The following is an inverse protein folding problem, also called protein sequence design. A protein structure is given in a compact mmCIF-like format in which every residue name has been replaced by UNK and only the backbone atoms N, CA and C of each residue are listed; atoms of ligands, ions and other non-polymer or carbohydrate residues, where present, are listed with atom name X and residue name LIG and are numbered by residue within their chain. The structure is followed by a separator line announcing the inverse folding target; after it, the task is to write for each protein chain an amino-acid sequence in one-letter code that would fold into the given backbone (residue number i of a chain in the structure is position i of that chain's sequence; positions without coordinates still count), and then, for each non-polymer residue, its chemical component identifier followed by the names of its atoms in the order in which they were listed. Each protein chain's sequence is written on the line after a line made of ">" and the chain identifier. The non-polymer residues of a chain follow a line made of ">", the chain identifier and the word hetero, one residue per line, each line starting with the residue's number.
data_IF_741138310375
#
_entry.id   IF_741138310375
#
_cell.length_a   1.000
_cell.length_b   1.000
_cell.length_c   1.000
_cell.angle_alpha   90.00
_cell.angle_beta   90.00
_cell.angle_gamma   90.00
#
_symmetry.space_group_name_H-M   'P 1'
#
loop_
_entity.id
_entity.type
_entity.pdbx_description
1 polymer ?
#
# COMPACT_ATOMS: atom_id res chain seq x y z
N UNK A 1 -6.40 -19.72 7.48
CA UNK A 1 -5.22 -18.74 7.28
C UNK A 1 -6.13 -17.21 6.37
N UNK A 2 -6.12 -16.09 7.39
CA UNK A 2 -6.83 -15.34 6.72
C UNK A 2 -4.93 -14.53 5.36
N UNK A 3 -5.73 -14.48 4.04
CA UNK A 3 -4.96 -13.71 3.26
C UNK A 3 -4.87 -12.32 3.58
N UNK A 4 -3.42 -12.32 3.76
CA UNK A 4 -2.58 -11.27 4.20
C UNK A 4 -2.15 -10.73 3.29
N UNK A 5 -2.41 -9.02 2.90
CA UNK A 5 -1.65 -8.41 1.54
C UNK A 5 -0.60 -7.82 2.05
N UNK A 6 0.34 -7.64 1.58
CA UNK A 6 1.58 -7.16 1.15
C UNK A 6 1.29 -5.15 0.81
N UNK A 7 2.42 -4.77 1.85
CA UNK A 7 2.02 -3.27 2.12
C UNK A 7 3.15 -2.57 0.24
N UNK A 8 2.53 -1.73 0.34
CA UNK A 8 2.94 -0.48 -0.97
C UNK A 8 2.74 0.69 -0.41
N UNK A 9 3.91 1.84 -1.12
CA UNK A 9 3.70 3.05 -1.66
C UNK A 9 2.29 3.34 -1.49
N UNK A 10 2.01 4.35 -1.55
CA UNK A 10 0.60 5.20 -0.87
C UNK A 10 -0.41 4.04 -0.14
N UNK A 11 0.03 3.24 0.79
CA UNK A 11 -1.01 2.71 2.08
C UNK A 11 -0.81 3.98 2.86
N UNK A 12 -1.98 3.54 3.49
CA UNK A 12 -2.89 4.74 4.39
C UNK A 12 -2.83 3.93 5.56
N UNK A 13 -2.29 4.88 6.78
CA UNK A 13 -1.97 4.58 8.10
C UNK A 13 -2.74 5.35 8.66
N UNK A 14 -2.65 5.05 10.44
CA UNK A 14 -3.30 5.99 11.05
C UNK A 14 -2.78 5.80 12.53
N UNK A 15 -2.47 6.76 13.28
CA UNK A 15 -1.75 6.37 14.48
C UNK A 15 -3.82 6.33 15.74
N UNK A 16 -2.97 5.80 16.38
CA UNK A 16 -4.43 5.62 17.70
C UNK A 16 -4.28 6.90 18.11
N UNK A 17 -3.62 7.78 18.30
CA UNK A 17 -3.61 8.72 19.35
C UNK A 17 -3.65 9.83 17.95
N UNK A 18 -3.94 9.98 16.70
CA UNK A 18 -4.27 10.60 15.63
C UNK A 18 -5.30 11.32 15.35
N UNK A 19 -5.46 12.22 14.61
CA UNK A 19 -6.82 12.54 14.15
C UNK A 19 -6.90 12.34 12.40
N UNK A 20 -6.08 12.23 11.95
CA UNK A 20 -6.54 12.07 10.54
C UNK A 20 -5.29 11.24 10.06
N UNK A 21 -5.49 10.22 9.37
CA UNK A 21 -4.44 9.11 8.40
C UNK A 21 -3.47 9.83 7.39
N UNK A 22 -2.60 9.54 6.74
CA UNK A 22 -1.46 9.88 6.19
C UNK A 22 -1.12 8.58 5.32
N UNK A 23 -0.67 8.98 4.01
CA UNK A 23 0.04 7.74 3.26
C UNK A 23 1.43 7.66 3.29
N UNK A 24 2.04 6.52 3.15
CA UNK A 24 3.35 5.97 3.36
C UNK A 24 3.89 6.06 2.19
N UNK A 25 5.05 6.93 2.21
CA UNK A 25 5.62 6.69 0.67
C UNK A 25 7.76 5.99 1.22
N UNK A 26 7.54 4.81 0.44
CA UNK A 26 8.83 4.18 0.44
C UNK A 26 9.54 4.96 -0.06
N UNK A 27 10.74 5.21 0.73
CA UNK A 27 12.22 5.94 0.20
C UNK A 27 13.24 4.95 0.36
N UNK A 28 12.85 3.93 0.77
CA UNK A 28 14.45 2.79 1.12
C UNK A 28 14.69 1.97 0.06
N UNK A 29 13.88 1.96 -1.01
CA UNK A 29 14.18 0.89 -2.27
C UNK A 29 13.91 1.95 -3.26
N UNK A 30 13.90 1.18 -4.96
CA UNK A 30 12.99 1.97 -5.87
C UNK A 30 13.04 0.60 -6.89
N UNK A 31 13.22 -0.87 -6.71
CA UNK A 31 13.37 -1.79 -7.86
C UNK A 31 11.72 -2.71 -7.50
N UNK A 32 11.73 -2.84 -5.99
CA UNK A 32 10.65 -4.21 -6.28
C UNK A 32 9.42 -3.71 -6.33
N UNK A 33 7.99 -3.51 -6.82
CA UNK A 33 7.45 -3.35 -7.30
C UNK A 33 6.01 -4.25 -7.12
N UNK A 34 4.41 -4.38 -6.59
CA UNK A 34 4.27 -4.40 -6.05
C UNK A 34 2.34 -4.48 -6.67
N UNK A 35 1.87 -5.35 -7.67
CA UNK A 35 0.06 -5.27 -8.32
C UNK A 35 0.49 -4.03 -9.16
N UNK A 36 1.44 -3.66 -9.68
CA UNK A 36 1.69 -2.63 -10.89
C UNK A 36 2.61 -2.84 -11.93
N UNK A 37 1.70 -3.09 -13.20
CA UNK A 37 2.09 -4.08 -14.49
C UNK A 37 3.19 -2.66 -15.16
N UNK A 38 3.38 -1.43 -15.04
CA UNK A 38 4.49 -0.72 -15.71
C UNK A 38 5.37 -0.50 -14.01
N UNK A 39 5.70 -0.90 -13.00
CA UNK A 39 6.53 -1.05 -12.03
C UNK A 39 7.02 0.56 -11.41
N UNK A 40 5.99 1.71 -11.45
CA UNK A 40 6.25 2.81 -11.39
C UNK A 40 6.02 3.42 -10.24
N UNK A 41 5.06 3.09 -9.33
CA UNK A 41 4.25 3.77 -8.22
C UNK A 41 4.71 2.88 -7.09
N UNK A 42 4.01 1.60 -7.20
CA UNK A 42 3.89 0.69 -6.23
C UNK A 42 4.69 0.26 -5.30
N UNK A 43 6.12 1.09 -4.71
CA UNK A 43 6.98 0.15 -4.09
C UNK A 43 6.49 -0.61 -3.33
N UNK A 44 7.23 -2.00 -2.74
CA UNK A 44 6.91 -2.86 -1.94
C UNK A 44 7.60 -1.88 -0.10
N UNK A 45 6.70 -2.17 0.42
CA UNK A 45 7.79 -1.25 1.90
C UNK A 45 7.80 -2.28 2.25
N UNK A 46 8.85 -1.73 3.64
CA UNK A 46 9.80 -3.03 4.20
C UNK A 46 9.43 -2.37 5.78
N UNK A 47 10.24 -2.98 6.54
CA UNK A 47 10.69 -2.65 7.96
C UNK A 47 11.38 -1.69 7.81
N UNK A 48 12.28 -1.22 7.29
CA UNK A 48 13.48 0.06 6.92
C UNK A 48 12.73 1.12 6.70
N UNK A 49 11.65 1.06 6.44
CA UNK A 49 11.30 2.51 5.91
C UNK A 49 10.81 3.58 7.43
N UNK A 50 11.57 3.52 8.02
CA UNK A 50 11.66 4.38 9.20
C UNK A 50 11.96 5.99 8.76
N UNK A 51 11.46 6.63 9.70
CA UNK A 51 11.76 8.31 9.84
C UNK A 51 10.72 8.69 9.32
N UNK A 52 11.03 9.91 8.73
CA UNK A 52 10.01 10.50 8.17
C UNK A 52 9.30 10.49 6.91
N UNK A 53 8.73 9.12 6.18
CA UNK A 53 8.54 8.46 5.51
C UNK A 53 6.68 8.68 5.04
N UNK A 54 6.38 9.83 5.80
CA UNK A 54 4.69 9.85 5.45
C UNK A 54 4.68 10.86 4.64
N UNK A 55 3.87 11.08 3.68
CA UNK A 55 3.59 12.03 2.73
C UNK A 55 3.60 13.67 3.29
N UNK A 56 2.65 13.85 4.89
CA UNK A 56 2.64 15.30 5.34
C UNK A 56 3.09 14.88 6.51
N UNK A 57 3.73 14.03 6.97
CA UNK A 57 4.35 13.59 8.35
C UNK A 57 3.76 14.11 9.54
N UNK A 58 2.52 13.96 9.46
CA UNK A 58 1.52 14.35 10.54
C UNK A 58 -0.02 13.39 9.97
N UNK A 59 -0.29 12.59 11.58
CA UNK A 59 -1.75 12.38 11.73
C UNK A 59 -2.73 13.36 11.97
N UNK A 60 -2.08 14.48 11.71
CA UNK A 60 -3.46 16.07 12.55
C UNK A 60 -3.57 15.90 13.54
N UNK A 61 -4.34 15.82 14.60
CA UNK A 61 -3.35 16.37 16.16
C UNK A 61 -3.55 15.03 16.90
N UNK A 62 -2.20 15.07 17.70
CA UNK A 62 -1.96 14.16 18.86
C UNK A 62 -2.28 14.31 20.26
N UNK A 63 -2.86 13.44 20.64
CA UNK A 63 -3.56 13.17 22.18
C UNK A 63 -2.71 13.23 22.81
N UNK A 64 -1.63 12.66 22.60
CA UNK A 64 -0.55 12.25 23.47
C UNK A 64 0.57 13.69 23.71
N UNK A 65 0.25 14.78 22.27
CA UNK A 65 0.96 15.92 22.57
C UNK A 65 -0.43 17.12 23.33
N UNK A 66 -1.46 16.52 24.10
CA UNK A 66 -1.98 17.97 24.64
C UNK A 66 -2.68 18.30 23.04
N UNK A 67 -2.94 17.78 21.91
CA UNK A 67 -3.94 17.72 21.02
C UNK A 67 -3.61 18.91 20.43
N UNK A 68 -1.64 18.88 20.46
CA UNK A 68 -1.07 20.12 19.54
C UNK A 68 -0.57 18.91 17.85
N UNK A 69 -0.45 19.54 16.73
CA UNK A 69 -0.20 19.08 15.25
C UNK A 69 0.85 17.56 15.86
N UNK A 70 0.34 16.51 15.30
CA UNK A 70 1.27 15.58 15.35
C UNK A 70 2.64 15.57 14.09
N UNK A 71 3.59 15.20 14.88
CA UNK A 71 4.95 15.36 14.32
C UNK A 71 5.65 13.55 14.00
N UNK A 72 5.34 12.90 13.07
CA UNK A 72 5.22 11.48 13.31
C UNK A 72 6.38 11.15 12.45
N UNK A 73 7.21 10.41 13.05
CA UNK A 73 8.62 10.14 13.06
C UNK A 73 8.53 7.93 13.17
N UNK A 74 8.71 7.83 11.94
CA UNK A 74 8.31 6.27 12.52
C UNK A 74 10.31 5.86 13.10
N UNK A 75 9.58 4.84 14.22
CA UNK A 75 11.62 4.34 15.10
C UNK A 75 11.81 3.24 14.53
N UNK A 76 10.77 2.10 14.71
CA UNK A 76 10.58 0.94 14.39
C UNK A 76 9.38 0.40 13.65
N UNK A 77 8.93 -0.75 13.18
CA UNK A 77 8.06 -1.62 12.62
C UNK A 77 7.78 -3.26 13.22
N UNK A 78 6.99 -3.69 13.56
CA UNK A 78 6.56 -4.95 13.62
C UNK A 78 5.52 -5.67 13.37
N UNK A 79 5.86 -6.80 13.62
CA UNK A 79 4.87 -7.82 12.64
C UNK A 79 5.58 -7.97 10.87
N UNK A 80 6.35 -7.94 10.96
CA UNK A 80 6.78 -8.19 9.60
C UNK A 80 6.92 -8.85 8.59
N UNK A 81 6.45 -9.48 7.35
CA UNK A 81 7.03 -10.65 6.87
C UNK A 81 8.29 -11.03 6.86
N UNK A 82 8.78 -12.04 7.79
CA UNK A 82 10.30 -12.64 7.42
C UNK A 82 10.50 -13.62 6.74
N UNK A 83 9.57 -14.11 5.95
CA UNK A 83 10.52 -15.07 4.74
C UNK A 83 10.32 -13.99 3.52
N UNK A 84 10.14 -13.01 3.44
CA UNK A 84 10.40 -12.29 2.18
C UNK A 84 11.14 -10.90 2.44
N UNK A 85 12.64 -11.24 2.37
CA UNK A 85 13.70 -9.94 1.99
C UNK A 85 13.89 -9.35 1.47
N UNK A 86 14.32 -7.92 0.89
CA UNK A 86 14.55 -7.31 -0.56
C UNK A 86 16.47 -7.10 0.26
N UNK A 87 16.46 -7.40 -0.84
CA UNK A 87 18.17 -7.77 -0.92
C UNK A 87 18.71 -5.74 -1.46
N UNK A 88 17.67 -5.12 -1.48
CA UNK A 88 18.46 -3.44 -2.00
C UNK A 88 18.33 -3.04 -0.76
N UNK A 89 17.27 -3.11 0.40
CA UNK A 89 17.65 -2.66 1.56
C UNK A 89 17.71 -3.05 2.99
N UNK A 90 18.04 -4.70 2.69
CA UNK A 90 18.20 -5.96 3.70
C UNK A 90 16.29 -5.68 4.50
N UNK A 91 15.31 -4.82 3.96
CA UNK A 91 14.26 -5.01 4.53
C UNK A 91 13.28 -6.23 4.06
N UNK A 92 12.95 -6.65 5.55
CA UNK A 92 11.50 -7.73 5.41
C UNK A 92 10.37 -6.46 5.38
N UNK A 93 9.74 -7.90 4.59
CA UNK A 93 8.27 -7.17 3.94
C UNK A 93 7.28 -6.83 5.04
N UNK A 94 6.53 -5.57 4.84
CA UNK A 94 5.48 -5.08 5.80
C UNK A 94 3.91 -6.01 5.06
N UNK A 95 2.97 -6.17 6.21
CA UNK A 95 1.78 -6.82 5.82
C UNK A 95 1.02 -5.67 6.34
N UNK A 96 -0.49 -6.27 5.97
CA UNK A 96 -1.80 -4.90 6.76
C UNK A 96 -1.46 -5.19 8.36
N UNK A 97 -0.96 -6.36 8.89
CA UNK A 97 -1.09 -6.28 10.10
C UNK A 97 0.00 -5.49 10.89
N UNK A 98 0.95 -5.36 10.03
CA UNK A 98 2.07 -4.74 10.74
C UNK A 98 1.95 -3.35 11.55
N UNK A 99 2.44 -3.18 12.40
CA UNK A 99 2.03 -1.96 12.84
C UNK A 99 3.85 -0.77 13.12
N UNK A 100 4.02 0.23 13.37
CA UNK A 100 4.57 1.54 13.54
C UNK A 100 4.71 1.89 14.73
N UNK A 101 5.70 2.49 15.24
CA UNK A 101 5.71 3.31 16.82
C UNK A 101 6.00 4.31 16.06
N UNK A 102 6.51 5.20 16.84
CA UNK A 102 6.96 6.85 16.92
C UNK A 102 7.07 7.22 18.60
N UNK A 103 8.01 7.97 18.35
CA UNK A 103 9.11 8.04 19.85
C UNK A 103 7.65 9.07 20.61
N UNK A 104 6.73 9.57 20.86
CA UNK A 104 5.51 10.37 21.51
C UNK A 104 4.79 9.53 21.64
N UNK A 105 4.24 8.59 21.05
CA UNK A 105 3.01 7.49 21.26
C UNK A 105 2.97 6.10 22.18
N UNK A 106 2.88 4.86 21.66
CA UNK A 106 3.65 4.19 22.23
C UNK A 106 3.74 3.04 21.36
N UNK A 107 4.24 2.18 21.72
CA UNK A 107 4.75 0.99 21.26
C UNK A 107 3.65 0.60 20.10
N UNK A 108 3.95 0.06 19.06
CA UNK A 108 2.90 -0.31 17.63
C UNK A 108 1.64 0.57 17.77
N UNK A 109 1.97 1.88 18.16
CA UNK A 109 0.83 3.29 17.77
C UNK A 109 0.17 3.02 16.60
N UNK A 110 0.42 2.51 15.52
CA UNK A 110 0.68 3.55 14.02
C UNK A 110 -0.03 2.27 13.64
N UNK A 111 -1.21 2.35 12.88
CA UNK A 111 -1.53 1.22 11.91
C UNK A 111 -1.75 1.21 10.78
N UNK A 112 -1.79 0.14 9.87
CA UNK A 112 -2.36 0.19 8.20
C UNK A 112 -3.57 0.00 8.45
N UNK A 113 -4.18 0.91 7.56
CA UNK A 113 -5.68 1.04 7.56
C UNK A 113 -5.66 0.48 5.52
N UNK A 114 -4.80 0.86 5.11
CA UNK A 114 -5.40 0.54 3.53
C UNK A 114 -3.77 0.22 3.33
N UNK A 115 -3.94 -1.17 2.89
CA UNK A 115 -2.51 -1.78 2.52
C UNK A 115 -1.64 -0.64 1.37
N UNK A 116 -2.48 -0.27 0.36
CA UNK A 116 -2.39 0.67 -0.78
C UNK A 116 -2.20 0.00 -2.05
N UNK A 117 -2.50 -1.20 -1.98
CA UNK A 117 -2.92 -1.98 -3.51
C UNK A 117 -3.95 -1.92 -4.23
N UNK A 118 -4.49 -1.64 -5.12
CA UNK A 118 -5.37 -1.54 -6.21
C UNK A 118 -5.35 -2.81 -7.11
N UNK A 119 -6.19 -3.57 -7.25
CA UNK A 119 -6.25 -5.09 -8.34
C UNK A 119 -6.41 -4.33 -9.74
N UNK A 120 -5.17 -4.50 -10.32
CA UNK A 120 -4.98 -4.04 -11.61
C UNK A 120 -5.78 -5.41 -12.70
N UNK A 121 -6.63 -5.09 -13.27
CA UNK A 121 -7.27 -6.23 -14.68
C UNK A 121 -6.24 -6.15 -15.75
N UNK A 122 -5.67 -7.28 -15.89
CA UNK A 122 -4.60 -7.49 -17.05
C UNK A 122 -5.94 -8.02 -18.40
N UNK A 123 -5.14 -7.55 -19.48
CA UNK A 123 -5.62 -8.23 -20.53
C UNK A 123 -5.71 -9.54 -20.42
N UNK A 124 -4.84 -10.37 -19.58
CA UNK A 124 -4.33 -11.73 -19.25
C UNK A 124 -5.70 -12.16 -18.37
N UNK A 125 -6.03 -11.29 -18.00
CA UNK A 125 -7.30 -11.14 -16.45
C UNK A 125 -8.83 -11.17 -17.39
N UNK A 126 -8.72 -10.43 -18.73
CA UNK A 126 -10.46 -10.69 -19.54
C UNK A 126 -10.35 -11.30 -20.40
N UNK A 127 -8.91 -12.34 -20.84
CA UNK A 127 -9.12 -13.50 -21.11
C UNK A 127 -9.40 -14.79 -20.65
N UNK A 128 -9.20 -14.69 -19.30
CA UNK A 128 -9.10 -16.37 -18.74
C UNK A 128 -10.46 -16.06 -17.96
N UNK A 129 -10.90 -14.74 -17.68
CA UNK A 129 -12.29 -14.70 -17.73
C UNK A 129 -14.13 -15.49 -18.66
N UNK A 130 -14.69 -15.66 -17.20
CA UNK A 130 -15.85 -16.22 -18.16
C UNK A 130 -16.29 -15.70 -19.41
N UNK A 131 -17.00 -15.74 -20.69
CA UNK A 131 -16.78 -15.50 -21.56
C UNK A 131 -18.61 -14.91 -21.51
N UNK A 132 -19.22 -15.95 -20.65
CA UNK A 132 -21.01 -16.01 -20.81
C UNK A 132 -21.05 -14.87 -19.55
N UNK A 133 -20.27 -14.83 -18.25
CA UNK A 133 -20.31 -13.52 -17.26
C UNK A 133 -20.16 -12.79 -17.77
N UNK A 134 -18.79 -12.49 -18.31
CA UNK A 134 -18.64 -11.12 -18.99
C UNK A 134 -19.45 -10.17 -19.99
N UNK A 135 -20.64 -11.05 -20.65
CA UNK A 135 -21.70 -10.51 -21.56
C UNK A 135 -22.85 -10.05 -20.89
N UNK A 136 -22.60 -10.93 -20.21
CA UNK A 136 -24.12 -10.77 -18.97
C UNK A 136 -23.84 -9.30 -18.40
N UNK A 137 -22.50 -9.17 -17.46
CA UNK A 137 -21.96 -7.93 -16.73
C UNK A 137 -21.69 -6.78 -18.10
N UNK A 138 -21.57 -7.08 -18.83
CA UNK A 138 -20.93 -5.87 -19.64
C UNK A 138 -22.04 -6.23 -20.96
N UNK A 139 -23.18 -6.07 -21.40
CA UNK A 139 -24.06 -6.36 -22.84
C UNK A 139 -23.46 -5.64 -24.06
N UNK A 140 -23.16 -4.21 -23.69
CA UNK A 140 -22.66 -3.40 -24.36
C UNK A 140 -21.27 -3.22 -24.94
N UNK A 141 -20.81 -3.71 -23.88
CA UNK A 141 -19.35 -3.71 -24.40
C UNK A 141 -19.03 -4.97 -25.54
N UNK A 142 -18.48 -5.14 -26.69
CA UNK A 142 -17.58 -6.02 -27.42
C UNK A 142 -16.43 -6.29 -26.96
N UNK A 143 -16.53 -7.69 -25.90
CA UNK A 143 -15.41 -8.01 -25.16
C UNK A 143 -14.40 -9.62 -26.00
N UNK A 144 -14.80 -9.37 -27.31
CA UNK A 144 -14.43 -11.11 -28.72
C UNK A 144 -13.44 -9.95 -29.50
N UNK A 145 -12.42 -10.06 -29.51
CA UNK A 145 -11.52 -9.73 -30.53
C UNK A 145 -11.90 -9.40 -32.07
N UNK A 146 -11.67 -7.62 -31.60
CA UNK A 146 -10.06 -7.27 -33.04
C UNK A 146 -10.17 -5.75 -32.72
N UNK A 147 -10.45 -5.39 -31.39
CA UNK A 147 -9.90 -3.80 -31.13
C UNK A 147 -9.07 -4.03 -30.15
N UNK A 148 -7.60 -4.68 -29.82
CA UNK A 148 -7.31 -4.40 -28.51
C UNK A 148 -6.21 -2.85 -28.36
N UNK A 149 -6.86 -1.96 -29.12
CA UNK A 149 -6.88 -0.57 -29.04
C UNK A 149 -7.37 0.41 -27.94
N UNK A 150 -8.72 -0.22 -27.89
CA UNK A 150 -9.75 0.18 -27.39
C UNK A 150 -9.39 0.85 -26.31
N UNK A 151 -8.74 -0.21 -25.02
CA UNK A 151 -8.36 -0.26 -23.71
C UNK A 151 -7.14 0.80 -23.72
N UNK A 152 -7.47 2.00 -23.97
CA UNK A 152 -6.94 3.04 -23.92
C UNK A 152 -7.48 4.10 -22.64
N UNK A 153 -7.47 3.87 -21.72
CA UNK A 153 -7.66 4.29 -20.92
C UNK A 153 -6.16 5.32 -20.38
N UNK A 154 -6.41 6.55 -21.18
CA UNK A 154 -6.00 7.54 -21.46
C UNK A 154 -5.53 7.76 -19.70
N UNK A 155 -4.04 7.81 -19.36
CA UNK A 155 -3.67 8.53 -18.18
C UNK A 155 -3.45 9.77 -18.62
#
# INVERSE_FOLDING_TARGET
>A
MSEKHLVCQGALCMCNFGTAPDKLKVKTQSKRYINDKDGADKLMATHMDIGKTFEKNTFGSCSKMNNNPCQVTVTEWSGFYDKITLEDNKGKALLESSKATCPIGSKDCIKIVNHGQTAEVSSQSVENADQEVLAELFPFVPLSSEEDKILNIQN
#
